data_IF_056201062138
#
_entry.id   IF_056201062138
#
_cell.length_a   1.000
_cell.length_b   1.000
_cell.length_c   1.000
_cell.angle_alpha   90.00
_cell.angle_beta   90.00
_cell.angle_gamma   90.00
#
_symmetry.space_group_name_H-M   'P 1'
#
loop_
_entity.id
_entity.type
_entity.pdbx_description
1 polymer ?
#
# COMPACT_ATOMS: atom_id res chain seq x y z
N UNK A 1 18.85 -29.66 -0.40
CA UNK A 1 17.46 -29.45 -1.31
C UNK A 1 17.28 -27.81 -1.49
N UNK A 2 17.85 -27.28 -2.85
CA UNK A 2 18.41 -25.42 -2.63
C UNK A 2 16.74 -25.18 -4.12
N UNK A 3 15.72 -24.73 -3.32
CA UNK A 3 15.22 -23.88 -4.23
C UNK A 3 14.49 -22.76 -3.28
N UNK A 4 15.35 -21.58 -3.09
CA UNK A 4 15.05 -20.39 -2.04
C UNK A 4 15.18 -19.37 -2.66
N UNK A 5 15.22 -18.87 -4.00
CA UNK A 5 15.31 -17.47 -4.81
C UNK A 5 14.34 -17.15 -5.12
N UNK A 6 12.98 -18.11 -5.67
CA UNK A 6 11.59 -18.06 -6.80
C UNK A 6 10.58 -17.46 -5.54
N UNK A 7 10.61 -17.97 -4.62
CA UNK A 7 9.05 -18.07 -4.18
C UNK A 7 8.95 -16.98 -2.71
N UNK A 8 10.47 -16.88 -2.46
CA UNK A 8 10.74 -15.22 -1.87
C UNK A 8 10.81 -14.02 -2.56
N UNK A 9 11.39 -14.35 -3.76
CA UNK A 9 10.89 -12.97 -4.72
C UNK A 9 9.62 -12.75 -5.50
N UNK A 10 8.76 -14.30 -5.32
CA UNK A 10 7.19 -14.11 -5.82
C UNK A 10 6.78 -13.52 -4.13
N UNK A 11 7.14 -13.95 -3.40
CA UNK A 11 6.30 -13.18 -1.91
C UNK A 11 6.23 -11.76 -1.77
N UNK A 12 7.77 -11.44 -1.72
CA UNK A 12 8.13 -10.01 -1.97
C UNK A 12 7.68 -9.09 -3.01
N UNK A 13 7.17 -10.36 -4.06
CA UNK A 13 6.22 -9.48 -5.36
C UNK A 13 4.98 -9.20 -4.79
N UNK A 14 4.50 -9.79 -4.45
CA UNK A 14 2.90 -9.62 -4.10
C UNK A 14 2.77 -8.72 -3.17
N UNK A 15 3.93 -8.84 -1.80
CA UNK A 15 3.31 -7.89 -1.12
C UNK A 15 3.34 -6.14 -1.24
N UNK A 16 4.81 -5.92 -2.69
CA UNK A 16 5.31 -4.92 -2.92
C UNK A 16 3.71 -4.56 -3.94
N UNK A 17 3.36 -5.39 -5.01
CA UNK A 17 2.41 -4.83 -5.19
C UNK A 17 0.59 -4.28 -4.67
N UNK A 18 0.72 -5.38 -3.54
CA UNK A 18 0.04 -4.60 -2.31
C UNK A 18 0.15 -3.20 -2.21
N UNK A 19 1.71 -2.90 -1.76
CA UNK A 19 1.73 -1.73 -1.21
C UNK A 19 1.61 -0.75 -1.97
N UNK A 20 1.56 -0.44 -3.43
CA UNK A 20 1.36 -0.26 -4.57
C UNK A 20 -0.14 0.51 -4.64
N UNK A 21 -0.82 -0.61 -4.89
CA UNK A 21 -2.03 -0.72 -4.91
C UNK A 21 -3.27 0.12 -3.48
N UNK A 22 -2.21 0.14 -2.22
CA UNK A 22 -2.64 0.89 -0.93
C UNK A 22 -2.30 1.88 -1.35
N UNK A 23 -1.40 1.96 -2.02
CA UNK A 23 -1.16 4.03 -2.22
C UNK A 23 -1.62 4.74 -3.26
N UNK A 24 -2.00 3.97 -4.21
CA UNK A 24 -2.88 4.39 -5.30
C UNK A 24 -4.34 4.72 -5.14
N UNK A 25 -4.50 3.69 -4.17
CA UNK A 25 -5.98 3.59 -3.81
C UNK A 25 -6.07 4.73 -2.75
N UNK A 26 -5.39 5.15 -1.54
CA UNK A 26 -5.16 6.33 -0.86
C UNK A 26 -5.34 7.77 -1.69
N UNK A 27 -4.53 7.82 -2.73
CA UNK A 27 -4.56 8.74 -4.23
C UNK A 27 -5.91 9.05 -4.33
N UNK A 28 -6.56 7.95 -5.14
CA UNK A 28 -7.51 7.84 -5.24
C UNK A 28 -9.15 8.08 -4.89
N UNK A 29 -8.73 7.88 -3.37
CA UNK A 29 -10.28 8.42 -2.36
C UNK A 29 -9.86 9.58 -2.29
N UNK A 30 -8.24 10.40 -2.25
CA UNK A 30 -8.37 11.46 -1.31
C UNK A 30 -8.55 12.60 -2.83
N UNK A 31 -7.88 12.71 -3.62
CA UNK A 31 -7.81 13.39 -4.85
C UNK A 31 -8.02 12.78 -6.12
N UNK A 32 -9.26 12.09 -6.18
CA UNK A 32 -9.96 11.55 -7.69
C UNK A 32 -9.39 12.11 -8.73
N UNK A 33 -9.56 13.78 -8.95
CA UNK A 33 -9.77 14.67 -9.77
C UNK A 33 -8.07 14.40 -10.50
N UNK A 34 -7.13 14.24 -9.43
CA UNK A 34 -5.72 13.89 -10.12
C UNK A 34 -5.11 12.78 -10.10
N UNK A 35 -6.11 11.44 -10.22
CA UNK A 35 -5.53 10.49 -9.95
C UNK A 35 -5.39 10.06 -11.54
N UNK A 36 -4.15 9.13 -12.32
CA UNK A 36 -4.01 8.88 -13.36
C UNK A 36 -3.33 7.39 -13.32
N UNK A 37 -3.36 6.49 -13.79
CA UNK A 37 -3.31 5.09 -13.68
C UNK A 37 -1.70 5.28 -13.82
N UNK A 38 -0.86 5.70 -14.71
CA UNK A 38 0.78 5.73 -15.19
C UNK A 38 1.21 6.21 -14.06
N UNK A 39 0.85 6.95 -12.84
CA UNK A 39 1.90 7.45 -11.67
C UNK A 39 1.81 6.68 -10.61
N UNK A 40 3.26 6.39 -9.88
CA UNK A 40 3.46 5.42 -9.19
C UNK A 40 3.26 6.35 -7.96
N UNK A 41 2.35 6.53 -7.10
CA UNK A 41 1.90 6.76 -5.87
C UNK A 41 2.56 6.80 -4.74
N UNK A 42 2.96 7.70 -3.97
CA UNK A 42 3.52 7.90 -2.56
C UNK A 42 2.73 8.67 -1.51
N UNK A 43 2.58 8.13 -0.38
CA UNK A 43 1.82 9.09 0.53
C UNK A 43 2.85 10.26 1.10
N UNK A 44 3.49 9.99 1.27
CA UNK A 44 4.63 11.55 1.35
C UNK A 44 4.51 12.31 0.07
N UNK A 45 3.75 11.69 -1.21
CA UNK A 45 3.78 12.98 -2.34
C UNK A 45 2.01 13.12 -2.13
N UNK A 46 1.49 12.07 -1.66
CA UNK A 46 -0.03 12.43 -1.66
C UNK A 46 0.03 13.94 -0.61
N UNK A 47 0.54 13.89 0.86
CA UNK A 47 0.62 14.95 1.46
C UNK A 47 1.06 16.17 1.26
N UNK A 48 1.93 16.12 0.01
CA UNK A 48 2.79 17.54 -0.45
C UNK A 48 1.80 17.43 -1.41
N UNK A 49 0.76 16.93 -2.17
CA UNK A 49 0.12 17.29 -3.41
C UNK A 49 -1.26 17.84 -2.80
N UNK A 50 -1.58 17.76 -1.75
CA UNK A 50 -3.12 18.22 -0.69
C UNK A 50 -2.24 19.76 -0.20
N UNK A 51 -1.09 19.58 -0.20
CA UNK A 51 -0.75 20.93 0.38
C UNK A 51 -0.57 22.14 -0.85
N UNK A 52 -0.54 21.34 -1.98
CA UNK A 52 0.01 22.30 -3.51
C UNK A 52 -1.82 22.79 -4.04
N UNK A 53 -2.34 22.25 -3.23
CA UNK A 53 -3.99 22.76 -3.84
C UNK A 53 -3.96 23.65 -3.77
N UNK A 54 -3.77 24.60 -5.24
CA UNK A 54 -3.94 26.02 -4.49
C UNK A 54 -6.18 26.37 -5.67
N UNK A 55 -6.56 27.53 -5.44
CA UNK A 55 -7.50 27.83 -5.28
C UNK A 55 -8.66 27.82 -4.76
N UNK A 56 -9.37 26.83 -3.71
CA UNK A 56 -10.62 26.88 -2.97
C UNK A 56 -10.35 26.20 -1.54
N UNK A 57 -10.32 27.03 -0.50
CA UNK A 57 -10.38 26.53 1.08
C UNK A 57 -10.99 25.74 1.15
N UNK A 58 -12.15 25.26 -0.10
CA UNK A 58 -12.87 24.22 0.04
C UNK A 58 -12.33 23.10 -0.55
N UNK A 59 -11.91 22.71 -1.81
CA UNK A 59 -11.29 21.61 -1.94
C UNK A 59 -10.14 20.86 -1.02
N UNK A 60 -9.33 21.79 -0.87
CA UNK A 60 -8.08 21.55 0.61
C UNK A 60 -8.56 20.90 1.56
N UNK A 61 -9.71 21.33 1.99
CA UNK A 61 -10.61 21.43 3.22
C UNK A 61 -11.04 20.07 3.14
N UNK A 62 -11.53 19.90 2.20
CA UNK A 62 -12.59 18.12 1.50
C UNK A 62 -11.35 16.93 1.46
N UNK A 63 -10.35 17.36 0.90
CA UNK A 63 -9.25 16.55 0.54
C UNK A 63 -8.42 16.06 2.21
N UNK A 64 -8.40 16.84 3.30
CA UNK A 64 -7.66 16.69 4.21
C UNK A 64 -8.99 15.88 5.22
N UNK A 65 -10.11 16.34 4.94
CA UNK A 65 -11.37 15.54 5.51
C UNK A 65 -11.34 14.50 4.85
N UNK A 66 -11.04 13.75 3.95
CA UNK A 66 -10.85 12.71 2.88
C UNK A 66 -9.80 11.63 3.36
N UNK A 67 -9.03 12.64 4.06
CA UNK A 67 -7.65 12.12 4.29
C UNK A 67 -7.56 11.28 5.97
N UNK A 68 -8.11 12.29 6.74
CA UNK A 68 -8.64 11.88 8.19
C UNK A 68 -9.70 11.08 8.42
N UNK A 69 -10.87 10.86 7.70
CA UNK A 69 -11.78 9.85 7.08
C UNK A 69 -11.08 8.55 6.80
N UNK A 70 -10.39 8.76 5.88
CA UNK A 70 -9.51 7.75 5.77
C UNK A 70 -8.64 6.46 6.89
N UNK A 71 -8.08 7.80 7.00
CA UNK A 71 -6.93 7.07 8.67
C UNK A 71 -7.91 6.09 9.51
N UNK A 72 -8.98 7.12 10.03
CA UNK A 72 -9.82 7.06 11.08
C UNK A 72 -10.73 5.25 10.49
N UNK A 73 -11.14 5.20 9.52
CA UNK A 73 -11.50 3.89 8.99
C UNK A 73 -10.76 2.62 9.13
N UNK A 74 -9.61 3.25 8.56
CA UNK A 74 -8.37 2.31 8.41
C UNK A 74 -7.81 2.09 9.58
N UNK A 75 -7.96 2.32 10.79
CA UNK A 75 -6.95 2.45 11.83
C UNK A 75 -5.74 2.63 11.66
N UNK A 76 -5.18 3.78 10.43
CA UNK A 76 -3.92 3.74 10.58
C UNK A 76 -3.03 4.65 11.57
N UNK A 77 -1.96 4.30 12.40
CA UNK A 77 -1.10 5.07 12.67
C UNK A 77 0.39 5.28 12.19
N UNK A 78 0.24 6.79 11.79
CA UNK A 78 0.96 7.49 10.66
C UNK A 78 2.45 7.00 11.13
N UNK A 79 2.80 6.78 12.18
CA UNK A 79 4.30 6.38 12.23
C UNK A 79 4.80 5.31 11.83
N UNK A 80 3.80 4.16 11.59
CA UNK A 80 4.48 2.88 11.45
C UNK A 80 4.33 2.07 10.03
N UNK A 81 3.35 2.63 9.36
CA UNK A 81 2.94 2.30 8.25
C UNK A 81 3.05 2.93 6.43
N UNK A 82 4.13 4.14 7.07
CA UNK A 82 4.49 4.48 5.59
C UNK A 82 5.87 4.22 5.43
N UNK A 83 6.59 4.13 6.07
CA UNK A 83 8.04 3.45 6.37
C UNK A 83 7.42 1.85 5.64
N UNK A 84 7.08 1.16 6.60
CA UNK A 84 6.59 -0.09 5.95
C UNK A 84 6.43 -0.49 4.50
N UNK A 85 5.31 0.66 3.48
CA UNK A 85 4.99 0.71 2.46
C UNK A 85 5.72 0.98 1.36
N UNK A 86 6.92 2.12 1.92
CA UNK A 86 7.84 2.53 1.07
C UNK A 86 8.50 1.52 0.74
N UNK A 87 9.60 0.88 2.25
CA UNK A 87 10.44 -0.69 1.95
C UNK A 87 9.75 -1.32 1.34
N UNK A 88 8.27 -1.91 1.38
CA UNK A 88 8.20 -3.16 0.75
C UNK A 88 7.84 -2.97 -1.10
N UNK A 89 7.52 -1.79 -1.14
CA UNK A 89 7.40 -0.82 -2.63
C UNK A 89 8.68 -0.85 -3.58
N UNK A 90 9.74 -0.37 -2.72
CA UNK A 90 11.02 -0.62 -2.77
C UNK A 90 11.88 -1.42 -3.09
N UNK A 91 11.44 -2.75 -2.50
CA UNK A 91 11.31 -4.42 -2.97
C UNK A 91 10.78 -4.46 -4.33
N UNK A 92 9.71 -4.38 -4.52
CA UNK A 92 8.87 -4.51 -5.51
C UNK A 92 8.94 -3.43 -7.18
N UNK A 93 9.75 -2.43 -6.88
CA UNK A 93 9.93 -1.39 -8.02
C UNK A 93 11.42 -2.19 -8.80
N UNK A 94 12.40 -2.90 -7.85
CA UNK A 94 13.10 -3.88 -8.81
C UNK A 94 12.92 -5.19 -9.68
N UNK A 95 11.40 -5.38 -9.83
CA UNK A 95 11.27 -6.34 -10.50
C UNK A 95 9.77 -5.75 -11.66
N UNK A 96 10.83 -5.01 -12.29
CA UNK A 96 9.37 -4.54 -13.70
C UNK A 96 9.02 -5.57 -14.20
N UNK A 97 9.25 -6.55 -14.44
CA UNK A 97 9.03 -7.71 -15.86
C UNK A 97 8.17 -8.77 -15.58
N UNK A 98 7.33 -8.94 -14.77
CA UNK A 98 6.49 -9.61 -13.92
C UNK A 98 5.12 -9.28 -14.06
N UNK A 99 4.42 -9.82 -15.05
CA UNK A 99 2.79 -9.69 -15.08
C UNK A 99 2.17 -9.51 -13.22
N UNK A 100 1.22 -8.33 -13.29
CA UNK A 100 0.71 -8.32 -12.38
C UNK A 100 0.00 -8.97 -11.34
N UNK A 101 0.23 -9.78 -10.15
CA UNK A 101 -0.17 -11.27 -9.31
C UNK A 101 -1.64 -11.13 -9.27
N UNK A 102 -2.24 -11.46 -9.51
CA UNK A 102 -3.86 -12.17 -8.99
C UNK A 102 -3.63 -11.93 -7.24
N UNK A 103 -3.92 -10.86 -6.50
CA UNK A 103 -3.44 -10.64 -5.22
C UNK A 103 -4.88 -11.33 -4.67
N UNK A 104 -5.18 -11.77 -3.59
CA UNK A 104 -5.97 -11.99 -2.44
C UNK A 104 -5.50 -12.47 -1.13
N UNK A 105 -6.15 -11.91 -0.26
CA UNK A 105 -6.41 -11.82 1.15
C UNK A 105 -5.04 -13.45 1.89
N UNK A 106 -5.82 -14.73 0.85
CA UNK A 106 -4.82 -15.30 1.23
C UNK A 106 -3.73 -15.88 1.03
N UNK A 107 -3.13 -15.56 -0.31
CA UNK A 107 -2.01 -15.19 -1.32
C UNK A 107 -1.40 -14.48 -0.62
N UNK A 108 -1.48 -13.00 -0.41
CA UNK A 108 -0.48 -12.30 0.70
C UNK A 108 -0.25 -12.89 2.25
N UNK A 109 -1.44 -13.54 2.58
CA UNK A 109 -1.32 -13.66 4.30
C UNK A 109 0.12 -15.16 3.79
N UNK A 110 0.10 -15.76 3.21
CA UNK A 110 0.99 -17.26 2.83
C UNK A 110 2.43 -16.42 2.39
N UNK A 111 2.25 -15.37 1.68
CA UNK A 111 3.56 -14.45 1.47
C UNK A 111 4.14 -13.80 2.90
N UNK A 112 3.25 -13.25 2.95
CA UNK A 112 4.09 -12.98 4.82
C UNK A 112 4.40 -13.78 5.49
N UNK A 113 3.42 -14.81 5.83
CA UNK A 113 3.97 -15.93 6.20
C UNK A 113 5.15 -17.07 5.45
N UNK A 114 5.11 -16.68 4.61
CA UNK A 114 6.64 -17.26 3.82
C UNK A 114 7.98 -16.39 4.02
N UNK A 115 8.18 -15.02 4.27
CA UNK A 115 8.83 -14.06 4.68
C UNK A 115 9.48 -14.33 6.09
N UNK A 116 8.15 -14.68 6.79
CA UNK A 116 8.38 -14.60 8.18
C UNK A 116 9.30 -15.48 8.60
N UNK A 117 8.95 -16.88 7.89
CA UNK A 117 9.66 -18.42 8.18
C UNK A 117 10.82 -18.20 7.89
N UNK A 118 11.57 -17.38 6.93
CA UNK A 118 12.41 -17.12 6.19
C UNK A 118 13.75 -15.87 7.40
N UNK A 119 12.61 -15.00 8.22
CA UNK A 119 13.44 -14.39 8.86
C UNK A 119 13.69 -12.96 7.87
N UNK A 120 13.06 -13.18 7.00
CA UNK A 120 13.08 -11.20 5.99
C UNK A 120 12.84 -10.37 6.66
N UNK A 121 11.32 -10.18 7.42
CA UNK A 121 10.31 -9.67 8.36
C UNK A 121 11.18 -9.44 9.47
N UNK A 122 11.31 -8.35 9.54
CA UNK A 122 12.14 -7.55 10.38
C UNK A 122 12.00 -6.00 11.01
N UNK A 123 11.76 -5.65 11.97
CA UNK A 123 11.72 -3.90 12.35
C UNK A 123 10.45 -3.74 11.28
N UNK A 124 10.50 -2.68 10.85
CA UNK A 124 9.47 -1.97 9.91
C UNK A 124 8.46 -2.65 9.23
N UNK A 125 8.92 -4.11 8.94
CA UNK A 125 8.82 -4.66 8.22
C UNK A 125 8.08 -5.64 8.72
N UNK A 126 7.95 -5.97 10.10
CA UNK A 126 7.26 -6.99 10.72
C UNK A 126 6.05 -7.67 10.36
N UNK A 127 5.62 -8.94 10.48
CA UNK A 127 4.50 -9.79 10.21
C UNK A 127 3.39 -9.27 10.90
N UNK A 128 3.19 -8.42 11.87
CA UNK A 128 2.03 -7.77 12.53
C UNK A 128 1.42 -6.68 11.68
N UNK A 129 2.98 -5.79 11.17
CA UNK A 129 2.94 -4.76 10.64
C UNK A 129 2.23 -5.14 9.12
N UNK A 130 2.63 -6.34 8.40
CA UNK A 130 2.36 -6.51 7.52
C UNK A 130 0.75 -6.79 7.13
N UNK A 131 0.86 -7.62 8.43
CA UNK A 131 -0.95 -8.18 8.41
C UNK A 131 -1.73 -7.08 8.95
N UNK A 132 -1.97 -5.95 9.26
CA UNK A 132 -1.98 -4.63 8.90
C UNK A 132 -2.12 -3.86 7.96
N UNK A 133 -0.84 -4.11 7.00
CA UNK A 133 -1.29 -3.42 5.57
C UNK A 133 -2.29 -4.56 4.88
N UNK A 134 -2.37 -5.97 4.95
CA UNK A 134 -3.06 -6.83 4.20
C UNK A 134 -4.43 -6.34 4.59
N UNK A 135 -5.06 -6.10 5.77
CA UNK A 135 -6.10 -5.48 6.14
C UNK A 135 -6.62 -4.45 5.86
N UNK A 136 -5.79 -2.69 6.14
CA UNK A 136 -5.68 -2.02 5.20
C UNK A 136 -6.03 -2.52 3.63
N UNK A 137 -5.32 -2.99 2.66
CA UNK A 137 -5.42 -3.27 1.21
C UNK A 137 -7.09 -3.60 0.94
N UNK A 138 -7.59 -5.16 2.18
CA UNK A 138 -8.51 -5.66 1.76
C UNK A 138 -9.69 -4.59 2.03
N UNK A 139 -9.63 -3.52 3.00
CA UNK A 139 -11.07 -2.67 3.80
C UNK A 139 -10.55 -1.59 2.03
N UNK A 140 -9.26 -1.40 1.37
CA UNK A 140 -9.71 -0.42 0.62
C UNK A 140 -10.33 -1.01 -0.45
N UNK A 141 -10.18 -2.05 -1.10
CA UNK A 141 -10.57 -3.15 -1.94
C UNK A 141 -12.33 -2.99 -2.19
N UNK A 142 -12.33 -3.71 -0.27
CA UNK A 142 -14.16 -4.13 -0.35
C UNK A 142 -14.64 -2.42 -0.58
N UNK A 143 -14.24 -1.14 0.22
CA UNK A 143 -14.77 -0.28 0.11
C UNK A 143 -15.08 0.54 -1.24
N UNK A 144 -14.23 -0.45 -2.44
CA UNK A 144 -14.43 0.04 -3.99
C UNK A 144 -15.52 -0.40 -4.65
N UNK A 145 -16.25 -1.55 -3.90
CA UNK A 145 -17.27 -1.75 -4.50
C UNK A 145 -18.31 -1.45 -3.84
N UNK A 146 -18.60 -0.93 -3.17
CA UNK A 146 -20.00 -0.03 -2.49
C UNK A 146 -20.24 1.05 -3.64
N UNK A 147 -20.73 0.79 -4.76
CA UNK A 147 -21.83 1.88 -5.48
C UNK A 147 -21.90 3.23 -5.15
#
# INVERSE_FOLDING_TARGET
>A
MSVPASEDANALKNLGEMCLQIQAGFYKKILPGYFTPIRSYKVATLKKDIEKLSKTVNEKAEARKRWEDLKSTLQLKEEDFEEALDALQEGYNRSHNLKPPNLNVKVLKESAESLERQKILKGWISLERVNGLIDIWKNLVDCGEKA
#
